data_IF_316527848111
#
_entry.id   IF_316527848111
#
_cell.length_a   1.000
_cell.length_b   1.000
_cell.length_c   1.000
_cell.angle_alpha   90.00
_cell.angle_beta   90.00
_cell.angle_gamma   90.00
#
_symmetry.space_group_name_H-M   'P 1'
#
loop_
_entity.id
_entity.type
_entity.pdbx_description
1 polymer ?
#
# COMPACT_ATOMS: atom_id res chain seq x y z
N UNK A 1 6.13 6.16 -19.44
CA UNK A 1 4.96 5.24 -19.18
C UNK A 1 3.67 4.95 -19.56
N UNK A 2 3.14 3.99 -20.22
CA UNK A 2 2.09 3.77 -20.91
C UNK A 2 0.89 3.37 -19.97
N UNK A 3 0.59 4.78 -20.27
CA UNK A 3 -1.28 4.41 -19.57
C UNK A 3 -2.28 3.22 -20.33
N UNK A 4 -1.89 3.29 -21.50
CA UNK A 4 -2.99 2.59 -22.16
C UNK A 4 -2.79 0.55 -21.33
N UNK A 5 -2.09 0.28 -21.22
CA UNK A 5 -1.84 -1.19 -20.41
C UNK A 5 -2.55 -1.35 -18.85
N UNK A 6 -2.83 -0.25 -18.46
CA UNK A 6 -3.54 -0.45 -16.94
C UNK A 6 -5.23 -1.07 -17.12
N UNK A 7 -5.58 -0.62 -18.30
CA UNK A 7 -6.95 -0.82 -19.22
C UNK A 7 -7.23 -1.95 -19.45
N UNK A 8 -6.08 -3.07 -19.56
CA UNK A 8 -6.43 -4.04 -20.42
C UNK A 8 -6.30 -5.51 -19.09
N UNK A 9 -6.00 -5.07 -18.16
CA UNK A 9 -5.83 -6.48 -16.81
C UNK A 9 -7.47 -6.35 -16.20
N UNK A 10 -8.32 -5.92 -16.88
CA UNK A 10 -9.51 -6.22 -16.74
C UNK A 10 -10.13 -7.69 -16.94
N UNK A 11 -9.57 -8.87 -16.56
CA UNK A 11 -10.15 -10.27 -17.04
C UNK A 11 -10.98 -10.70 -15.46
N UNK A 12 -11.87 -11.05 -15.98
CA UNK A 12 -12.69 -12.28 -15.78
C UNK A 12 -12.95 -12.65 -14.02
N UNK A 13 -13.46 -11.54 -13.38
CA UNK A 13 -14.00 -11.72 -12.46
C UNK A 13 -13.92 -10.19 -11.48
N UNK A 14 -15.05 -10.12 -11.15
CA UNK A 14 -15.77 -8.45 -10.63
C UNK A 14 -14.74 -7.75 -9.39
N UNK A 15 -13.66 -8.96 -9.32
CA UNK A 15 -12.66 -8.22 -8.02
C UNK A 15 -11.76 -7.52 -8.43
N UNK A 16 -11.52 -6.07 -7.97
CA UNK A 16 -10.75 -5.00 -7.68
C UNK A 16 -9.44 -5.83 -7.27
N UNK A 17 -7.79 -5.33 -7.96
CA UNK A 17 -6.77 -5.57 -7.77
C UNK A 17 -6.47 -5.51 -5.81
N UNK A 18 -6.33 -6.11 -5.26
CA UNK A 18 -5.77 -6.13 -3.65
C UNK A 18 -5.15 -4.95 -3.74
N UNK A 19 -4.28 -4.67 -3.99
CA UNK A 19 -3.68 -3.32 -3.51
C UNK A 19 -4.45 -1.83 -4.21
N UNK A 20 -5.25 -2.12 -4.51
CA UNK A 20 -6.14 -1.08 -5.08
C UNK A 20 -7.44 -1.16 -4.09
N UNK A 21 -7.72 -2.02 -3.79
CA UNK A 21 -8.42 -2.40 -2.75
C UNK A 21 -8.23 -1.65 -1.31
N UNK A 22 -7.26 -1.81 -1.08
CA UNK A 22 -6.12 -1.35 0.30
C UNK A 22 -5.88 0.73 0.21
N UNK A 23 -5.43 0.69 -1.23
CA UNK A 23 -5.36 2.23 -1.55
C UNK A 23 -6.95 2.63 -1.28
N UNK A 24 -7.54 2.26 -1.83
CA UNK A 24 -9.81 2.55 -1.66
C UNK A 24 -10.21 2.82 -0.08
N UNK A 25 -9.78 1.37 0.87
CA UNK A 25 -9.81 1.38 2.15
C UNK A 25 -9.09 2.61 2.69
N UNK A 26 -7.94 2.69 2.70
CA UNK A 26 -6.76 4.04 3.61
C UNK A 26 -7.53 5.33 3.15
N UNK A 27 -8.31 5.17 1.97
CA UNK A 27 -8.77 6.68 1.70
C UNK A 27 -9.89 6.80 2.39
N UNK A 28 -11.06 5.83 2.54
CA UNK A 28 -12.08 5.95 2.97
C UNK A 28 -12.21 5.99 4.31
N UNK A 29 -10.97 5.68 5.09
CA UNK A 29 -10.64 5.83 6.70
C UNK A 29 -9.80 6.63 7.31
N UNK A 30 -9.72 7.78 6.10
CA UNK A 30 -8.66 9.09 6.18
C UNK A 30 -7.38 8.95 6.40
N UNK A 31 -6.70 8.06 6.17
CA UNK A 31 -5.27 7.35 6.31
C UNK A 31 -4.21 7.11 5.38
N UNK A 32 -5.18 7.74 3.87
CA UNK A 32 -4.44 8.24 2.96
C UNK A 32 -3.94 9.20 2.45
N UNK A 33 -2.58 8.97 2.47
CA UNK A 33 -1.82 10.19 1.46
C UNK A 33 -2.61 11.29 0.32
N UNK A 34 -2.13 12.29 0.33
CA UNK A 34 -2.81 13.35 -0.83
C UNK A 34 -3.03 12.73 -1.87
N UNK A 35 -1.83 12.04 -2.29
CA UNK A 35 -1.90 11.98 -3.77
C UNK A 35 -2.74 10.64 -3.89
N UNK A 36 -2.76 9.60 -2.66
CA UNK A 36 -3.43 8.40 -3.27
C UNK A 36 -5.01 8.93 -3.32
N UNK A 37 -5.22 9.96 -2.21
CA UNK A 37 -6.65 10.86 -2.47
C UNK A 37 -7.10 11.02 -3.75
N UNK A 38 -6.16 11.79 -4.27
CA UNK A 38 -6.23 12.06 -5.63
C UNK A 38 -6.15 11.20 -6.48
N UNK A 39 -5.59 9.91 -6.61
CA UNK A 39 -6.03 9.18 -7.42
C UNK A 39 -6.71 8.50 -7.66
N UNK A 40 -7.51 7.76 -6.25
CA UNK A 40 -8.99 6.98 -6.25
C UNK A 40 -9.97 7.89 -6.51
N UNK A 41 -10.06 9.37 -6.30
CA UNK A 41 -10.96 10.16 -6.49
C UNK A 41 -10.54 10.11 -8.19
N UNK A 42 -10.36 9.86 -8.80
CA UNK A 42 -9.94 10.44 -10.17
C UNK A 42 -10.54 9.31 -11.13
N UNK A 43 -10.00 7.48 -10.30
CA UNK A 43 -10.31 6.55 -10.82
C UNK A 43 -11.82 6.12 -10.26
N UNK A 44 -12.53 6.57 -9.32
CA UNK A 44 -13.19 6.52 -9.11
C UNK A 44 -14.68 7.28 -9.91
N UNK A 45 -14.05 8.24 -10.64
CA UNK A 45 -14.92 8.98 -11.47
C UNK A 45 -15.37 8.13 -12.74
N UNK A 46 -14.24 7.44 -13.19
CA UNK A 46 -14.38 6.69 -13.99
C UNK A 46 -14.49 5.14 -14.50
N UNK A 47 -14.40 4.32 -13.03
CA UNK A 47 -14.82 3.39 -12.84
C UNK A 47 -15.61 3.26 -11.73
N UNK A 48 -16.78 2.51 -12.08
CA UNK A 48 -18.03 2.75 -10.85
C UNK A 48 -18.01 1.58 -10.30
N UNK A 49 -17.32 0.47 -10.01
CA UNK A 49 -16.99 -0.38 -9.37
C UNK A 49 -15.83 0.01 -8.30
N UNK A 50 -14.92 0.81 -8.34
CA UNK A 50 -14.35 2.00 -7.58
C UNK A 50 -15.03 2.67 -6.80
N UNK A 51 -15.51 3.43 -7.52
CA UNK A 51 -16.67 4.27 -6.49
C UNK A 51 -17.63 3.42 -5.99
N UNK A 52 -18.33 2.69 -6.44
CA UNK A 52 -19.23 1.99 -5.21
C UNK A 52 -18.68 1.35 -3.86
N UNK A 53 -17.43 0.43 -4.08
CA UNK A 53 -16.73 0.21 -3.50
C UNK A 53 -15.99 1.31 -1.89
N UNK A 54 -15.35 1.94 -2.82
CA UNK A 54 -14.98 3.71 -1.81
C UNK A 54 -16.34 4.19 -1.16
N UNK A 55 -17.59 3.88 -1.83
CA UNK A 55 -18.63 4.53 -0.82
C UNK A 55 -18.99 4.02 -0.16
N UNK A 56 -19.22 2.47 0.12
CA UNK A 56 -19.44 1.28 1.23
C UNK A 56 -18.29 1.16 2.07
N UNK A 57 -17.26 1.84 1.77
CA UNK A 57 -16.19 1.71 3.39
C UNK A 57 -15.93 2.84 3.83
N UNK A 58 -16.82 3.93 3.43
CA UNK A 58 -17.19 5.25 3.92
C UNK A 58 -18.07 5.31 4.93
N UNK A 59 -19.11 4.38 3.91
CA UNK A 59 -20.40 4.27 5.01
C UNK A 59 -20.04 3.38 6.43
N UNK A 60 -19.20 2.74 6.07
CA UNK A 60 -18.77 1.76 7.15
C UNK A 60 -17.81 2.42 8.20
N UNK A 61 -16.69 3.46 8.06
CA UNK A 61 -16.06 4.37 8.31
C UNK A 61 -16.72 5.15 8.94
N UNK A 62 -17.45 5.52 8.53
CA UNK A 62 -18.64 6.78 9.17
C UNK A 62 -19.49 5.71 10.31
N UNK A 63 -19.78 4.59 10.25
CA UNK A 63 -20.38 4.03 11.41
C UNK A 63 -19.68 3.52 12.19
N UNK A 64 -18.71 3.05 12.12
CA UNK A 64 -17.58 2.79 13.03
C UNK A 64 -17.24 4.17 14.04
N UNK A 65 -17.35 5.11 13.52
CA UNK A 65 -17.05 6.18 14.17
C UNK A 65 -17.72 6.64 15.16
N UNK A 66 -18.91 6.70 14.62
CA UNK A 66 -19.98 6.81 15.49
C UNK A 66 -20.86 5.71 16.72
N UNK A 67 -19.84 4.34 16.83
CA UNK A 67 -19.82 3.70 17.99
C UNK A 67 -19.60 4.69 19.12
N UNK A 68 -20.78 4.88 20.31
CA UNK A 68 -20.04 5.79 21.59
C UNK A 68 -19.16 4.94 22.55
N UNK A 69 -17.74 5.51 22.53
CA UNK A 69 -16.87 5.33 23.45
C UNK A 69 -16.98 4.67 24.45
N UNK A 70 -17.23 3.86 25.27
CA UNK A 70 -17.85 3.43 26.55
C UNK A 70 -16.62 3.64 27.54
N UNK A 71 -17.10 4.75 28.04
CA UNK A 71 -16.18 5.89 29.13
C UNK A 71 -15.55 4.25 30.19
N UNK A 72 -14.00 4.77 29.78
CA UNK A 72 -12.70 3.90 30.47
C UNK A 72 -13.21 4.03 32.17
N UNK A 73 -13.39 2.98 33.22
CA UNK A 73 -13.71 3.12 34.44
C UNK A 73 -12.50 4.01 34.88
N UNK A 74 -12.80 5.24 35.39
CA UNK A 74 -12.24 6.18 36.24
C UNK A 74 -11.15 5.57 37.11
N UNK A 75 -11.09 4.25 37.55
CA UNK A 75 -10.25 3.30 38.34
C UNK A 75 -8.81 3.09 37.92
N UNK A 76 -9.18 2.81 36.42
CA UNK A 76 -8.03 2.67 35.37
C UNK A 76 -7.28 4.08 34.99
N UNK A 77 -8.12 4.82 34.96
CA UNK A 77 -7.11 6.06 34.84
C UNK A 77 -6.72 7.23 35.72
N UNK A 78 -6.61 6.24 37.14
CA UNK A 78 -5.85 6.90 38.26
C UNK A 78 -4.63 6.32 38.64
N UNK A 79 -4.84 4.54 37.88
CA UNK A 79 -3.64 3.99 37.75
C UNK A 79 -2.97 4.63 37.28
N UNK A 80 -2.80 5.07 35.56
CA UNK A 80 -2.26 5.45 34.35
C UNK A 80 -1.86 6.74 34.80
N UNK A 81 -2.94 8.06 35.50
CA UNK A 81 -2.07 9.20 35.95
C UNK A 81 -0.75 9.62 36.65
N UNK A 82 -0.75 8.55 37.96
CA UNK A 82 -0.03 8.60 39.00
C UNK A 82 1.39 8.01 38.28
N UNK A 83 1.87 7.41 36.96
CA UNK A 83 2.58 7.06 36.61
C UNK A 83 3.16 8.37 35.05
N UNK A 84 2.38 9.32 35.18
CA UNK A 84 2.69 10.42 33.97
C UNK A 84 2.81 11.48 35.01
N UNK A 85 2.85 11.94 35.88
CA UNK A 85 3.15 13.32 36.48
C UNK A 85 4.24 14.10 35.31
N UNK A 86 3.68 14.76 34.30
CA UNK A 86 4.08 15.75 33.41
C UNK A 86 3.10 16.73 33.44
N UNK A 87 3.86 17.50 33.84
CA UNK A 87 3.14 19.17 33.67
C UNK A 87 2.95 19.22 32.19
N UNK A 88 1.82 19.76 31.67
CA UNK A 88 1.13 20.22 30.42
C UNK A 88 1.82 21.31 30.69
N UNK A 89 3.21 22.05 30.30
CA UNK A 89 3.57 23.17 30.00
C UNK A 89 2.80 23.56 28.50
N UNK A 90 1.75 24.37 28.29
CA UNK A 90 1.10 25.34 27.57
C UNK A 90 2.24 25.36 26.94
N UNK A 91 2.85 24.36 25.55
CA UNK A 91 3.51 24.64 24.39
C UNK A 91 2.75 25.71 23.70
N UNK A 92 3.61 26.78 23.58
CA UNK A 92 3.05 28.05 22.53
C UNK A 92 2.93 27.39 21.34
N UNK A 93 2.33 27.41 20.66
CA UNK A 93 2.00 26.46 19.18
C UNK A 93 2.51 27.60 18.42
N UNK A 94 3.40 27.08 17.99
CA UNK A 94 4.12 28.10 16.39
C UNK A 94 2.91 28.22 15.83
N UNK A 95 2.17 27.42 15.57
CA UNK A 95 0.71 27.85 14.28
C UNK A 95 -0.09 28.84 14.90
N UNK A 96 -0.16 29.03 16.00
CA UNK A 96 -1.32 29.93 16.37
C UNK A 96 -0.40 31.76 17.02
N UNK A 97 0.67 31.54 17.01
CA UNK A 97 1.72 32.31 17.20
C UNK A 97 1.90 33.11 15.86
N UNK A 98 1.58 31.78 14.77
CA UNK A 98 1.60 32.41 12.55
C UNK A 98 0.70 33.25 12.70
N UNK A 99 -0.58 32.13 12.83
CA UNK A 99 -2.16 32.81 12.99
C UNK A 99 -2.12 34.72 13.59
N UNK A 100 -1.49 34.41 15.05
CA UNK A 100 -1.70 36.25 15.25
C UNK A 100 -1.07 37.18 14.84
N UNK A 101 0.31 36.58 13.91
CA UNK A 101 0.63 37.86 13.15
C UNK A 101 0.14 37.87 11.63
N UNK A 102 -0.41 36.87 11.09
CA UNK A 102 -1.28 37.35 9.73
C UNK A 102 -2.21 37.97 9.91
N UNK A 103 -3.26 37.99 11.04
CA UNK A 103 -4.85 38.19 11.18
C UNK A 103 -4.83 39.10 11.79
N UNK A 104 -3.77 39.77 12.87
CA UNK A 104 -4.34 41.03 14.02
C UNK A 104 -3.09 41.89 13.59
N UNK A 105 -2.27 41.46 12.66
CA UNK A 105 -1.17 43.28 11.88
C UNK A 105 -1.21 43.11 10.83
N UNK A 106 -2.41 44.07 10.25
CA UNK A 106 -2.51 43.67 8.92
C UNK A 106 -1.28 44.54 8.11
N UNK A 107 -0.92 45.47 8.72
CA UNK A 107 0.15 45.87 8.22
C UNK A 107 1.69 45.07 7.41
N UNK A 108 1.82 44.04 8.61
CA UNK A 108 2.91 43.06 8.62
C UNK A 108 2.68 41.98 7.71
N UNK A 109 1.63 41.49 7.58
CA UNK A 109 0.72 40.25 6.77
C UNK A 109 0.81 40.72 5.05
N UNK A 110 0.49 42.33 4.96
CA UNK A 110 0.49 42.92 3.65
C UNK A 110 2.13 42.87 3.07
N UNK A 111 2.83 43.32 4.01
CA UNK A 111 4.37 43.33 3.42
C UNK A 111 5.21 42.12 3.12
N UNK A 112 4.61 41.18 4.28
CA UNK A 112 4.81 39.70 3.82
C UNK A 112 4.07 39.29 2.35
N UNK A 113 3.30 39.95 2.00
CA UNK A 113 2.76 38.81 1.39
C UNK A 113 3.50 40.01 -0.33
N UNK A 114 3.39 41.12 0.02
CA UNK A 114 3.95 41.65 -0.94
C UNK A 114 5.90 40.89 -1.65
N UNK A 115 6.15 40.46 -0.28
CA UNK A 115 7.82 40.52 -0.54
C UNK A 115 7.71 38.91 -0.96
N UNK A 116 6.79 37.98 -0.73
CA UNK A 116 6.12 36.42 -1.23
C UNK A 116 6.48 37.18 -2.67
N UNK A 117 4.95 37.52 -3.18
CA UNK A 117 4.73 37.77 -4.56
C UNK A 117 5.92 38.30 -5.43
N UNK A 118 6.96 39.15 -4.60
CA UNK A 118 8.00 39.60 -5.63
C UNK A 118 8.91 38.46 -5.28
N UNK A 119 8.95 37.28 -4.57
CA UNK A 119 10.30 36.27 -4.65
C UNK A 119 9.59 35.08 -5.90
N UNK A 120 8.17 34.92 -6.07
CA UNK A 120 8.08 34.13 -6.61
C UNK A 120 7.81 34.56 -8.04
N UNK A 121 7.33 35.92 -8.23
CA UNK A 121 7.87 36.75 -9.72
C UNK A 121 9.62 36.92 -10.03
N UNK A 122 10.61 37.15 -9.67
CA UNK A 122 11.52 36.90 -9.48
C UNK A 122 11.96 35.47 -10.14
N UNK A 123 11.87 34.68 -9.10
CA UNK A 123 12.32 33.19 -9.50
C UNK A 123 11.53 32.35 -10.54
N UNK A 124 10.59 32.90 -11.05
CA UNK A 124 9.89 32.78 -12.18
C UNK A 124 10.49 33.16 -13.42
N UNK A 125 11.08 34.28 -13.72
CA UNK A 125 12.30 35.31 -13.97
C UNK A 125 13.52 34.55 -14.04
N UNK A 126 14.01 34.42 -13.36
CA UNK A 126 15.81 33.31 -12.92
C UNK A 126 15.30 32.20 -13.67
N UNK A 127 14.35 31.74 -13.22
CA UNK A 127 14.19 29.98 -13.66
C UNK A 127 14.00 29.60 -15.41
N UNK A 128 15.41 30.02 -15.81
CA UNK A 128 15.91 29.28 -16.86
C UNK A 128 16.04 27.99 -16.92
N UNK A 129 15.47 27.50 -17.50
CA UNK A 129 14.58 25.96 -17.33
C UNK A 129 16.74 25.20 -17.03
N UNK A 130 16.66 24.17 -15.92
CA UNK A 130 17.53 23.29 -15.98
C UNK A 130 17.51 22.00 -16.69
N UNK A 131 17.11 22.14 -18.02
CA UNK A 131 16.79 20.82 -18.86
C UNK A 131 17.82 20.43 -19.19
N UNK A 132 19.07 19.87 -18.49
CA UNK A 132 20.47 19.00 -18.64
C UNK A 132 19.72 18.04 -18.14
N UNK A 133 19.30 17.10 -18.60
CA UNK A 133 19.64 15.59 -17.57
C UNK A 133 21.02 15.83 -17.28
N UNK A 134 21.34 15.30 -15.94
CA UNK A 134 22.71 15.53 -15.37
C UNK A 134 23.55 14.09 -15.50
N UNK A 135 22.61 13.17 -16.12
CA UNK A 135 23.62 11.91 -16.72
C UNK A 135 24.12 12.05 -17.96
N UNK A 136 25.27 11.89 -19.11
CA UNK A 136 25.78 11.27 -19.96
C UNK A 136 25.36 10.18 -20.49
N UNK A 137 24.86 10.35 -21.59
CA UNK A 137 24.48 8.85 -22.61
C UNK A 137 25.09 7.46 -21.97
N UNK A 138 26.59 7.71 -21.91
CA UNK A 138 27.65 6.72 -21.08
C UNK A 138 27.06 5.99 -19.80
N UNK A 139 26.95 7.21 -19.20
CA UNK A 139 26.19 6.44 -17.95
C UNK A 139 24.37 6.07 -17.80
N UNK A 140 23.53 6.89 -18.77
CA UNK A 140 22.61 5.43 -18.94
C UNK A 140 22.69 4.11 -19.78
N UNK A 141 23.73 4.03 -20.56
CA UNK A 141 23.68 3.19 -21.28
C UNK A 141 24.16 2.01 -20.56
N UNK A 142 24.95 2.24 -19.33
CA UNK A 142 25.86 1.43 -18.77
C UNK A 142 25.16 1.27 -17.48
N UNK A 143 23.63 2.09 -16.86
CA UNK A 143 22.74 1.67 -15.73
C UNK A 143 21.93 1.10 -16.96
N UNK A 144 21.33 0.90 -18.01
CA UNK A 144 20.38 -0.15 -18.75
C UNK A 144 21.04 -1.20 -18.92
N UNK A 145 22.23 -1.57 -19.45
CA UNK A 145 23.56 -2.57 -19.25
C UNK A 145 23.25 -3.26 -17.51
N UNK A 146 23.47 -2.78 -16.98
CA UNK A 146 23.50 -3.26 -15.30
C UNK A 146 22.09 -3.81 -14.86
N UNK A 147 21.06 -3.20 -15.17
CA UNK A 147 19.51 -2.95 -14.81
C UNK A 147 19.50 -4.74 -15.69
N UNK A 148 19.80 -4.77 -17.17
CA UNK A 148 19.38 -6.16 -17.64
C UNK A 148 20.23 -7.38 -17.12
N UNK A 149 21.22 -6.94 -16.59
CA UNK A 149 21.66 -7.75 -15.95
C UNK A 149 21.50 -8.56 -15.10
N UNK A 150 20.62 -7.61 -14.41
CA UNK A 150 20.42 -7.90 -12.58
C UNK A 150 19.16 -8.32 -12.47
N UNK A 151 18.15 -8.22 -14.00
CA UNK A 151 16.98 -9.11 -13.87
C UNK A 151 16.87 -10.08 -15.13
N UNK A 152 17.89 -10.55 -15.21
CA UNK A 152 18.54 -12.04 -16.25
C UNK A 152 18.76 -12.96 -14.88
N UNK A 153 19.92 -12.19 -13.92
CA UNK A 153 19.76 -12.88 -12.74
C UNK A 153 18.52 -13.52 -12.08
N UNK A 154 18.00 -12.79 -11.42
CA UNK A 154 16.41 -12.78 -10.64
C UNK A 154 15.57 -13.92 -11.55
N UNK A 155 15.79 -13.79 -12.79
CA UNK A 155 14.77 -14.25 -13.63
C UNK A 155 15.33 -15.94 -13.60
N UNK A 156 16.64 -16.37 -13.54
CA UNK A 156 17.09 -17.64 -13.97
C UNK A 156 17.22 -18.41 -12.58
N UNK A 157 16.99 -16.97 -11.45
CA UNK A 157 16.89 -18.11 -9.98
C UNK A 157 15.23 -18.26 -9.75
N UNK A 158 14.20 -17.37 -9.92
CA UNK A 158 13.05 -17.87 -10.63
C UNK A 158 12.54 -19.34 -11.26
N UNK A 159 13.21 -19.51 -12.45
CA UNK A 159 13.05 -20.78 -13.11
C UNK A 159 13.63 -21.26 -12.20
N UNK A 160 14.52 -21.49 -11.98
CA UNK A 160 15.70 -22.87 -11.15
C UNK A 160 14.58 -23.07 -9.75
N UNK A 161 14.22 -22.28 -8.95
CA UNK A 161 13.12 -22.29 -7.87
C UNK A 161 12.44 -22.95 -8.22
N UNK A 162 11.30 -22.46 -9.56
CA UNK A 162 9.85 -22.99 -9.53
C UNK A 162 10.66 -24.75 -10.22
N UNK A 163 11.71 -25.19 -11.24
CA UNK A 163 11.57 -26.18 -11.20
C UNK A 163 12.28 -27.18 -9.68
N UNK A 164 12.81 -26.56 -9.43
CA UNK A 164 13.25 -27.51 -7.84
C UNK A 164 11.43 -27.74 -7.35
N UNK A 165 10.68 -26.55 -6.67
CA UNK A 165 10.00 -26.63 -6.18
C UNK A 165 8.78 -27.78 -7.06
N UNK A 166 8.73 -28.13 -8.21
CA UNK A 166 7.73 -28.56 -8.99
C UNK A 166 8.57 -30.25 -9.01
N UNK A 167 9.13 -30.25 -9.63
CA UNK A 167 10.39 -31.89 -10.09
C UNK A 167 10.55 -32.70 -8.90
N UNK A 168 11.02 -31.78 -7.65
CA UNK A 168 12.17 -32.36 -6.41
C UNK A 168 10.94 -32.29 -5.49
N UNK A 169 10.52 -30.84 -5.01
CA UNK A 169 9.67 -31.41 -3.85
C UNK A 169 8.18 -31.55 -4.32
N UNK A 170 7.30 -31.12 -4.99
CA UNK A 170 6.42 -31.60 -5.12
C UNK A 170 5.90 -33.02 -5.91
N UNK A 171 6.53 -33.17 -6.64
CA UNK A 171 6.43 -34.75 -7.50
C UNK A 171 7.38 -35.55 -6.29
N UNK A 172 8.91 -35.57 -5.90
CA UNK A 172 9.32 -36.62 -5.41
C UNK A 172 9.42 -36.88 -3.86
N UNK A 173 9.01 -35.41 -3.43
CA UNK A 173 8.93 -35.70 -1.56
C UNK A 173 7.41 -35.54 -0.91
N UNK A 174 6.21 -35.22 -2.18
CA UNK A 174 4.95 -35.36 -1.28
C UNK A 174 4.45 -35.96 -2.37
N UNK A 175 3.81 -36.30 -3.89
CA UNK A 175 3.14 -36.88 -4.54
C UNK A 175 3.73 -38.49 -4.87
N UNK A 176 4.81 -38.66 -4.74
CA UNK A 176 5.39 -40.33 -4.33
C UNK A 176 5.06 -40.75 -3.13
N UNK A 177 5.73 -40.24 -2.07
CA UNK A 177 5.08 -41.07 -0.61
C UNK A 177 3.55 -40.70 -0.29
N UNK A 178 2.92 -40.14 -0.86
CA UNK A 178 1.38 -40.25 -0.76
C UNK A 178 0.94 -41.25 -2.45
N UNK A 179 1.13 -41.83 -3.26
CA UNK A 179 1.18 -42.66 -4.11
C UNK A 179 1.58 -44.14 -3.36
N UNK A 180 2.52 -43.76 -2.84
CA UNK A 180 2.97 -45.41 -2.40
C UNK A 180 1.89 -45.56 -1.52
N UNK A 181 1.66 -44.60 -0.27
CA UNK A 181 0.68 -44.72 0.93
C UNK A 181 -0.36 -45.26 0.27
N UNK A 182 -1.05 -44.80 -0.64
CA UNK A 182 -2.48 -45.38 -1.54
C UNK A 182 -2.16 -46.22 -2.21
N UNK A 183 -1.11 -47.01 -2.30
CA UNK A 183 -1.14 -48.12 -2.63
C UNK A 183 -0.60 -49.19 -1.83
N UNK A 184 -0.47 -48.77 -0.94
CA UNK A 184 0.15 -49.94 0.33
C UNK A 184 -1.57 -50.34 0.34
N UNK A 185 -2.34 -48.99 1.15
CA UNK A 185 -4.03 -49.14 1.13
C UNK A 185 -4.43 -50.32 0.46
N UNK A 186 -4.55 -49.63 -0.85
CA UNK A 186 -5.27 -50.85 -1.38
C UNK A 186 -4.27 -52.55 -1.44
N UNK A 187 -2.99 -52.64 -1.67
CA UNK A 187 -2.53 -53.58 -0.98
C UNK A 187 -3.34 -54.90 -0.10
N UNK A 188 -2.97 -53.87 0.98
CA UNK A 188 -3.72 -54.52 2.45
C UNK A 188 -5.54 -54.77 2.22
N UNK A 189 -6.09 -53.83 1.91
CA UNK A 189 -7.54 -53.86 1.12
C UNK A 189 -7.64 -54.93 0.66
N UNK A 190 -7.40 -54.99 -0.87
CA UNK A 190 -7.59 -56.34 -1.80
C UNK A 190 -6.84 -57.07 -1.50
N UNK A 191 -5.69 -58.00 -0.92
CA UNK A 191 -5.40 -59.08 -0.19
C UNK A 191 -6.65 -59.59 1.02
N UNK A 192 -6.35 -58.19 1.71
CA UNK A 192 -7.59 -58.59 3.10
C UNK A 192 -8.92 -58.96 2.37
N UNK A 193 -9.96 -58.51 1.10
CA UNK A 193 -10.82 -59.08 0.83
C UNK A 193 -10.86 -60.06 -0.29
N UNK A 194 -9.77 -60.93 -0.05
CA UNK A 194 -9.45 -61.97 -0.96
C UNK A 194 -9.86 -63.10 0.19
N UNK A 195 -8.81 -62.94 1.40
CA UNK A 195 -9.03 -63.87 2.60
C UNK A 195 -10.16 -63.96 3.48
N UNK A 196 -11.14 -63.42 3.05
CA UNK A 196 -12.04 -63.13 3.51
C UNK A 196 -13.53 -63.75 2.92
N UNK A 197 -12.99 -64.10 1.42
CA UNK A 197 -14.03 -65.25 0.58
C UNK A 197 -13.62 -66.58 0.90
N UNK A 198 -12.66 -66.92 1.57
CA UNK A 198 -12.14 -68.20 1.66
C UNK A 198 -12.07 -68.94 3.26
N UNK A 199 -13.45 -68.55 3.44
CA UNK A 199 -13.61 -69.01 4.82
C UNK A 199 -15.63 -69.75 4.25
#
# INVERSE_FOLDING_TARGET
>A
MNYKNLSENFSSNGNLPEDLLNEIISVAYGDAELLTKIKIKNLAKRNKTVADTLQQYVVTAKSVSEIDIEKCPEGLIKKVHLKTDGKIKEEKSFLFDFYSVFFAKPAISAAATVVLVFVIVLSSFFNDGINTSPYTQSEIETAERQTKEAISIVSRIFAKTKTTLENEVLAQKVSDPINRGINTINELFIQGGQNEKVN
#
